data_IF_090380495659
#
_entry.id   IF_090380495659
#
_cell.length_a   1.000
_cell.length_b   1.000
_cell.length_c   1.000
_cell.angle_alpha   90.00
_cell.angle_beta   90.00
_cell.angle_gamma   90.00
#
_symmetry.space_group_name_H-M   'P 1'
#
loop_
_entity.id
_entity.type
_entity.pdbx_description
1 polymer ?
#
# COMPACT_ATOMS: atom_id res chain seq x y z
N UNK A 1 19.92 4.87 -1.77
CA UNK A 1 19.96 5.91 -3.25
C UNK A 1 18.67 6.68 -2.67
N UNK A 2 18.77 7.83 -3.15
CA UNK A 2 17.58 8.94 -2.73
C UNK A 2 15.93 8.39 -4.10
N UNK A 3 15.03 8.39 -3.25
CA UNK A 3 13.61 8.20 -3.95
C UNK A 3 13.89 9.12 -5.21
N UNK A 4 13.56 8.34 -6.38
CA UNK A 4 13.18 8.99 -7.64
C UNK A 4 12.10 9.63 -7.43
N UNK A 5 12.10 11.29 -7.15
CA UNK A 5 10.87 11.89 -7.61
C UNK A 5 9.59 11.53 -8.51
N UNK A 6 8.65 11.36 -8.87
CA UNK A 6 8.13 11.59 -10.14
C UNK A 6 7.14 13.10 -10.42
N UNK A 7 7.01 13.34 -11.39
CA UNK A 7 6.83 14.61 -12.40
C UNK A 7 5.12 14.67 -11.82
N UNK A 8 4.18 15.66 -11.76
CA UNK A 8 2.59 15.78 -11.27
C UNK A 8 1.93 14.90 -12.24
N UNK A 9 2.29 14.93 -13.76
CA UNK A 9 1.69 13.86 -15.22
C UNK A 9 2.06 12.64 -14.34
N UNK A 10 2.39 12.26 -13.51
CA UNK A 10 2.54 10.58 -13.12
C UNK A 10 1.11 10.60 -12.38
N UNK A 11 0.77 11.27 -11.94
CA UNK A 11 -0.44 11.55 -10.52
C UNK A 11 -1.78 10.31 -11.22
N UNK A 12 -1.93 10.33 -12.32
CA UNK A 12 -3.47 9.11 -12.72
C UNK A 12 -2.94 7.68 -12.82
N UNK A 13 -1.18 7.79 -12.79
CA UNK A 13 -0.45 6.65 -13.04
C UNK A 13 -0.67 6.19 -11.89
N UNK A 14 0.41 6.44 -11.36
CA UNK A 14 0.10 6.59 -9.16
C UNK A 14 -1.10 5.70 -9.09
N UNK A 15 -2.03 6.97 -8.77
CA UNK A 15 -3.46 6.64 -8.40
C UNK A 15 -3.33 5.06 -8.90
N UNK A 16 -3.69 4.83 -9.85
CA UNK A 16 -4.27 3.23 -10.28
C UNK A 16 -3.37 2.15 -9.55
N UNK A 17 -2.21 2.45 -9.68
CA UNK A 17 -1.47 1.41 -8.73
C UNK A 17 -1.65 1.45 -7.83
N UNK A 18 -1.79 2.86 -6.70
CA UNK A 18 -1.75 2.73 -5.69
C UNK A 18 -3.91 2.40 -5.23
N UNK A 19 -4.57 2.25 -5.80
CA UNK A 19 -5.75 1.41 -5.82
C UNK A 19 -5.78 0.19 -6.20
N UNK A 20 -5.03 -0.08 -7.04
CA UNK A 20 -4.61 -1.81 -7.56
C UNK A 20 -4.21 -2.57 -6.58
N UNK A 21 -2.63 -2.03 -5.59
CA UNK A 21 -1.93 -2.71 -4.30
C UNK A 21 -3.25 -2.52 -3.03
N UNK A 22 -3.87 -1.72 -3.07
CA UNK A 22 -5.21 -1.48 -2.12
C UNK A 22 -6.41 -2.62 -2.24
N UNK A 23 -6.70 -3.11 -3.31
CA UNK A 23 -7.67 -4.15 -3.94
C UNK A 23 -7.10 -5.30 -3.86
N UNK A 24 -5.66 -5.39 -3.96
CA UNK A 24 -4.57 -6.94 -4.09
C UNK A 24 -4.45 -6.94 -2.37
N UNK A 25 -4.33 -5.89 -2.10
CA UNK A 25 -4.06 -6.43 -0.25
C UNK A 25 -5.44 -6.54 0.73
N UNK A 26 -6.21 -6.03 0.03
CA UNK A 26 -7.68 -6.67 0.61
C UNK A 26 -7.99 -8.03 0.92
N UNK A 27 -7.60 -8.38 -1.00
CA UNK A 27 -7.74 -9.71 -1.04
C UNK A 27 -6.97 -10.36 -0.54
N UNK A 28 -5.59 -9.98 0.04
CA UNK A 28 -4.75 -11.24 0.64
C UNK A 28 -5.44 -11.08 2.50
N UNK A 29 -5.71 -10.64 2.91
CA UNK A 29 -6.54 -10.07 4.38
C UNK A 29 -7.41 -11.61 4.26
N UNK A 30 -8.22 -11.03 2.97
CA UNK A 30 -9.69 -12.28 2.81
C UNK A 30 -9.20 -13.78 2.73
N UNK A 31 -7.82 -14.02 1.94
CA UNK A 31 -7.22 -15.12 2.02
C UNK A 31 -6.68 -15.74 3.43
N UNK A 32 -5.87 -14.69 4.00
CA UNK A 32 -5.80 -15.23 5.33
C UNK A 32 -6.28 -15.30 6.75
N UNK A 33 -7.87 -14.51 6.26
CA UNK A 33 -8.55 -14.90 7.24
C UNK A 33 -9.80 -16.00 7.34
N UNK A 34 -9.45 -16.84 5.91
CA UNK A 34 -9.87 -18.27 5.58
C UNK A 34 -8.87 -19.15 6.21
N UNK A 35 -7.66 -19.06 5.79
CA UNK A 35 -6.57 -19.76 6.69
C UNK A 35 -6.81 -19.57 7.74
N UNK A 36 -7.35 -18.76 8.51
CA UNK A 36 -7.26 -18.46 9.94
C UNK A 36 -7.57 -20.00 11.16
N UNK A 37 -8.59 -20.24 10.58
CA UNK A 37 -9.08 -21.56 10.85
C UNK A 37 -8.57 -22.81 10.43
N UNK A 38 -7.48 -22.89 9.83
CA UNK A 38 -7.04 -23.99 9.54
C UNK A 38 -5.61 -23.56 9.90
N UNK A 39 -4.53 -23.99 10.97
CA UNK A 39 -3.07 -23.16 11.14
C UNK A 39 -2.44 -23.66 9.93
N UNK A 40 -3.00 -24.98 9.99
CA UNK A 40 -1.50 -26.12 8.97
C UNK A 40 -1.80 -25.77 7.94
N UNK A 41 -2.36 -24.70 7.42
CA UNK A 41 -2.63 -24.40 5.72
C UNK A 41 -1.52 -23.43 5.01
N UNK A 42 -1.03 -23.06 6.05
CA UNK A 42 0.23 -21.73 5.82
C UNK A 42 1.49 -22.21 6.23
N UNK A 43 2.03 -22.82 5.18
CA UNK A 43 3.53 -23.24 5.62
C UNK A 43 4.31 -21.97 6.24
N UNK A 44 5.76 -22.60 6.82
CA UNK A 44 6.69 -21.02 6.79
C UNK A 44 7.28 -20.56 6.10
N UNK A 45 7.08 -20.92 4.60
CA UNK A 45 7.89 -20.52 3.84
C UNK A 45 7.19 -19.01 3.22
N UNK A 46 5.69 -19.71 3.33
CA UNK A 46 4.74 -18.83 2.88
C UNK A 46 4.48 -17.51 3.94
N UNK A 47 4.85 -17.81 5.21
CA UNK A 47 4.34 -16.93 6.07
C UNK A 47 6.24 -15.71 5.86
N UNK A 48 6.93 -16.36 6.06
CA UNK A 48 8.38 -15.73 5.44
C UNK A 48 8.10 -14.88 3.97
N UNK A 49 7.36 -15.31 3.09
CA UNK A 49 7.33 -14.58 2.03
C UNK A 49 6.49 -13.06 2.17
N UNK A 50 5.29 -13.58 2.79
CA UNK A 50 4.05 -12.66 3.17
C UNK A 50 5.32 -11.45 4.10
N UNK A 51 5.93 -11.83 5.14
CA UNK A 51 6.14 -10.90 5.83
C UNK A 51 7.61 -9.78 4.70
N UNK A 52 8.39 -10.67 4.04
CA UNK A 52 9.16 -10.03 3.00
C UNK A 52 8.39 -9.01 2.32
N UNK A 53 7.35 -9.25 1.43
CA UNK A 53 6.90 -8.71 0.89
C UNK A 53 6.05 -7.55 1.28
N UNK A 54 4.83 -7.62 2.06
CA UNK A 54 4.57 -6.92 2.99
C UNK A 54 5.28 -5.78 4.22
N UNK A 55 6.43 -6.47 4.39
CA UNK A 55 7.36 -5.38 5.11
C UNK A 55 8.17 -4.48 3.96
N UNK A 56 8.56 -5.17 2.99
CA UNK A 56 8.86 -3.95 1.70
C UNK A 56 7.82 -2.79 1.38
N UNK A 57 6.79 -3.58 0.83
CA UNK A 57 5.91 -2.66 0.75
C UNK A 57 5.64 -1.38 1.71
N UNK A 58 5.15 -1.57 3.32
CA UNK A 58 5.10 -0.63 4.49
C UNK A 58 5.94 0.39 4.47
N UNK A 59 7.44 -0.37 4.13
CA UNK A 59 8.59 0.68 4.48
C UNK A 59 8.58 1.77 2.94
N UNK A 60 8.20 1.13 2.36
CA UNK A 60 7.80 1.45 1.03
C UNK A 60 6.93 3.09 0.58
N UNK A 61 5.66 2.73 1.86
CA UNK A 61 4.88 4.01 2.20
C UNK A 61 5.03 4.88 2.27
N UNK A 62 6.05 5.93 3.11
CA UNK A 62 6.35 7.03 3.45
C UNK A 62 6.96 7.45 2.29
N UNK A 63 7.53 6.95 1.02
CA UNK A 63 8.18 7.69 -0.01
C UNK A 63 6.66 8.27 -1.17
N UNK A 64 5.74 7.03 -0.90
CA UNK A 64 4.64 7.78 -1.98
C UNK A 64 3.87 8.95 -0.97
N UNK A 65 3.94 9.01 0.27
CA UNK A 65 3.53 10.18 1.40
C UNK A 65 4.33 11.19 0.95
N UNK A 66 5.53 11.29 0.74
CA UNK A 66 6.29 12.27 0.40
C UNK A 66 6.32 12.65 -0.38
N UNK A 67 6.28 11.92 -1.83
CA UNK A 67 5.75 12.34 -3.27
C UNK A 67 4.46 13.43 -3.15
N UNK A 68 3.54 12.77 -2.60
CA UNK A 68 2.12 12.99 -2.50
C UNK A 68 2.10 14.96 -2.20
N UNK A 69 3.09 15.06 -0.84
CA UNK A 69 2.97 16.39 0.20
C UNK A 69 3.86 16.92 -1.32
N UNK A 70 5.34 16.81 -1.83
CA UNK A 70 5.83 17.35 -3.14
C UNK A 70 4.93 17.73 -3.79
N UNK A 71 3.98 17.03 -4.43
CA UNK A 71 3.06 17.96 -5.27
C UNK A 71 1.97 18.68 -5.09
N UNK A 72 1.36 18.39 -3.42
CA UNK A 72 0.94 19.93 -3.11
C UNK A 72 1.54 21.33 -3.21
N UNK A 73 2.73 21.03 -3.26
CA UNK A 73 3.35 22.77 -3.47
C UNK A 73 3.29 22.81 -4.63
N UNK A 74 3.00 22.17 -5.67
CA UNK A 74 2.70 22.90 -7.24
C UNK A 74 1.59 23.76 -7.19
N UNK A 75 1.34 24.21 -8.58
CA UNK A 75 0.50 24.83 -9.51
C UNK A 75 -0.60 23.66 -9.35
N UNK A 76 -1.42 23.37 -8.63
CA UNK A 76 -2.45 22.10 -8.86
C UNK A 76 -3.82 22.93 -9.84
N UNK A 77 -4.47 21.91 -10.10
CA UNK A 77 -5.82 22.07 -10.46
C UNK A 77 -6.59 21.82 -9.51
N UNK A 78 -8.16 22.02 -8.88
CA UNK A 78 -8.54 21.71 -8.11
C UNK A 78 -9.21 19.95 -7.97
N UNK A 79 -9.16 19.18 -9.39
CA UNK A 79 -8.94 17.72 -9.44
C UNK A 79 -7.98 17.06 -9.05
N UNK A 80 -6.80 17.67 -10.07
CA UNK A 80 -5.70 17.49 -9.03
C UNK A 80 -5.38 17.33 -7.70
N UNK A 81 -5.97 18.36 -6.98
CA UNK A 81 -5.82 18.31 -5.38
C UNK A 81 -6.81 17.54 -4.52
N UNK A 82 -7.76 17.29 -5.29
CA UNK A 82 -8.92 16.56 -4.63
C UNK A 82 -7.92 14.98 -4.91
N UNK A 83 -7.16 14.51 -5.76
CA UNK A 83 -6.98 13.14 -6.06
C UNK A 83 -5.73 12.90 -4.89
N UNK A 84 -5.09 13.95 -5.10
CA UNK A 84 -3.98 13.83 -3.87
C UNK A 84 -4.18 13.76 -2.73
N UNK A 85 -5.76 14.00 -2.28
CA UNK A 85 -6.03 14.20 -1.07
C UNK A 85 -6.84 12.25 -0.77
N UNK A 86 -7.52 11.96 -1.70
CA UNK A 86 -8.29 11.04 -1.77
C UNK A 86 -7.10 9.60 -1.77
N UNK A 87 -5.43 10.19 -2.10
CA UNK A 87 -4.42 9.27 -2.48
C UNK A 87 -3.63 9.17 -1.30
N UNK A 88 -3.62 10.10 -0.41
CA UNK A 88 -3.33 10.39 1.25
C UNK A 88 -4.58 9.08 1.94
N UNK A 89 -5.71 9.20 1.94
CA UNK A 89 -6.65 8.50 2.46
C UNK A 89 -6.32 7.01 1.66
N UNK A 90 -6.08 6.62 0.60
CA UNK A 90 -5.72 5.60 0.45
C UNK A 90 -4.37 4.42 0.79
N UNK A 91 -2.97 6.00 0.94
CA UNK A 91 -2.15 5.27 1.60
C UNK A 91 -2.34 4.80 3.39
N UNK A 92 -3.60 5.51 3.85
CA UNK A 92 -3.82 5.23 5.02
C UNK A 92 -3.92 4.07 4.84
N UNK A 93 -5.28 3.46 4.15
CA UNK A 93 -5.78 2.16 4.24
C UNK A 93 -4.70 1.18 3.87
N UNK A 94 -4.14 1.22 3.04
CA UNK A 94 -2.84 0.55 2.68
C UNK A 94 -2.05 0.25 3.60
N UNK A 95 -1.65 1.27 4.45
CA UNK A 95 -0.99 0.70 6.28
C UNK A 95 -1.35 -0.01 6.67
N UNK A 96 -2.66 0.03 6.89
CA UNK A 96 -3.55 -0.72 8.07
C UNK A 96 -3.78 -2.05 7.67
N UNK A 97 -3.96 -2.02 6.10
CA UNK A 97 -4.42 -3.38 5.56
C UNK A 97 -3.38 -4.55 5.84
N UNK A 98 -2.30 -3.54 5.40
CA UNK A 98 -0.44 -4.60 5.28
C UNK A 98 -0.31 -4.81 6.87
N UNK A 99 -0.45 -4.19 7.78
CA UNK A 99 0.00 -3.91 8.93
C UNK A 99 -1.31 -5.58 9.85
N UNK A 100 -2.67 -5.66 9.35
CA UNK A 100 -3.23 -6.81 9.43
C UNK A 100 -2.99 -7.71 8.39
N UNK A 101 -2.15 -8.09 7.25
CA UNK A 101 -1.74 -9.20 7.14
C UNK A 101 -0.29 -9.61 7.45
N UNK A 102 0.29 -8.18 7.75
CA UNK A 102 1.56 -9.27 8.47
C UNK A 102 1.24 -9.95 10.08
N UNK A 103 0.01 -9.01 10.95
CA UNK A 103 -0.63 -9.81 11.83
C UNK A 103 -1.55 -10.96 12.34
N UNK A 104 -2.22 -11.52 10.60
CA UNK A 104 -2.57 -12.34 10.07
C UNK A 104 -1.61 -13.66 9.61
N UNK A 105 -0.85 -13.24 9.21
CA UNK A 105 0.71 -14.30 9.29
C UNK A 105 1.48 -14.63 10.38
N UNK A 106 1.47 -13.70 11.08
CA UNK A 106 2.20 -14.12 12.49
C UNK A 106 2.01 -14.57 13.47
N UNK A 107 0.67 -15.10 13.59
CA UNK A 107 -0.28 -15.61 14.31
C UNK A 107 -0.15 -17.02 14.73
#
# INVERSE_FOLDING_TARGET
MLPNWQPIEALLFIAGMLDDQLQSARQQVGNLEQCRHRPEVLDRETVSRLQAVFGEQRDLLPVFREQLVRWLDLPLDEDQRLEINRLNAVLDQLKDTIERILSLAGN
#
